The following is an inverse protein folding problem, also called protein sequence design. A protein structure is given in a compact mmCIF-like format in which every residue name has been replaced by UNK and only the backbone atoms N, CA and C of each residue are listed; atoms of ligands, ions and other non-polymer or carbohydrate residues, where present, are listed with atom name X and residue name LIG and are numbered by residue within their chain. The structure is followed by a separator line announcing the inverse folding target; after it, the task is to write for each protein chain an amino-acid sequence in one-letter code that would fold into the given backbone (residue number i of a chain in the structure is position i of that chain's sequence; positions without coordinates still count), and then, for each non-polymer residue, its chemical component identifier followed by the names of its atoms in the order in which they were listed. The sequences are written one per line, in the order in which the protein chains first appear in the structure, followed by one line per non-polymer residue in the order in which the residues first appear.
data_IF_575019070202
#
_entry.id   IF_575019070202
#
_cell.length_a   1.000
_cell.length_b   1.000
_cell.length_c   1.000
_cell.angle_alpha   90.00
_cell.angle_beta   90.00
_cell.angle_gamma   90.00
#
_symmetry.space_group_name_H-M   'P 1'
#
loop_
_entity.id
_entity.type
_entity.pdbx_description
1 polymer ?
#
# COMPACT_ATOMS: atom_id res chain seq x y z
N UNK A 1 -45.12 -4.51 -33.49
CA UNK A 1 -44.01 -3.83 -32.94
C UNK A 1 -43.00 -5.11 -33.33
N UNK A 2 -41.43 -4.40 -33.01
CA UNK A 2 -40.68 -5.50 -33.35
C UNK A 2 -39.94 -6.22 -32.07
N UNK A 3 -38.96 -7.08 -31.98
CA UNK A 3 -38.58 -7.54 -30.97
C UNK A 3 -37.89 -6.41 -30.26
N UNK A 4 -37.23 -5.78 -30.65
CA UNK A 4 -36.79 -4.72 -30.34
C UNK A 4 -37.26 -3.58 -29.65
N UNK A 5 -37.84 -3.30 -29.94
CA UNK A 5 -39.32 -2.10 -29.40
C UNK A 5 -40.06 -2.71 -28.18
N UNK A 6 -40.21 -4.45 -28.25
CA UNK A 6 -40.68 -5.14 -26.96
C UNK A 6 -39.77 -5.01 -25.52
N UNK A 7 -38.51 -5.57 -26.24
CA UNK A 7 -37.08 -5.05 -25.14
C UNK A 7 -36.65 -3.99 -24.54
N UNK A 8 -37.03 -2.97 -25.49
CA UNK A 8 -37.15 -1.37 -25.09
C UNK A 8 -37.57 -1.32 -24.10
N UNK A 9 -38.96 -1.96 -24.34
CA UNK A 9 -40.54 -1.43 -23.54
C UNK A 9 -40.26 -2.18 -21.93
N UNK A 10 -39.09 -3.32 -22.00
CA UNK A 10 -39.16 -3.93 -20.62
C UNK A 10 -38.33 -3.59 -20.21
N UNK A 11 -36.60 -2.80 -20.89
CA UNK A 11 -35.93 -1.94 -20.40
C UNK A 11 -36.59 -0.24 -19.59
N UNK A 12 -37.33 -0.16 -20.20
CA UNK A 12 -37.79 1.26 -19.64
C UNK A 12 -38.45 1.17 -18.62
N UNK A 13 -39.46 0.19 -18.89
CA UNK A 13 -39.96 -0.33 -17.04
C UNK A 13 -39.27 -0.98 -16.30
N UNK A 14 -38.54 -1.92 -16.31
CA UNK A 14 -37.95 -2.51 -15.43
C UNK A 14 -36.20 -2.22 -14.78
N UNK A 15 -35.78 -1.32 -15.67
CA UNK A 15 -34.46 -1.40 -15.70
C UNK A 15 -34.13 -0.95 -14.11
N UNK A 16 -35.04 0.19 -13.63
CA UNK A 16 -34.98 0.91 -12.54
C UNK A 16 -35.06 -0.28 -10.90
N UNK A 17 -35.96 -1.14 -11.66
CA UNK A 17 -36.53 -1.90 -10.56
C UNK A 17 -35.28 -3.56 -10.20
N UNK A 18 -35.05 -3.83 -11.15
CA UNK A 18 -34.41 -5.25 -11.59
C UNK A 18 -32.92 -4.78 -11.35
N UNK A 19 -32.24 -3.52 -11.90
CA UNK A 19 -30.78 -3.07 -11.83
C UNK A 19 -30.35 -2.21 -10.51
N UNK A 20 -30.53 -2.24 -9.03
CA UNK A 20 -29.96 -1.53 -8.17
C UNK A 20 -29.51 -0.01 -8.67
N UNK A 21 -29.22 0.69 -8.25
CA UNK A 21 -28.38 1.80 -8.59
C UNK A 21 -28.50 2.28 -9.69
N UNK A 22 -28.85 1.67 -10.89
CA UNK A 22 -29.63 1.86 -12.07
C UNK A 22 -29.88 3.50 -12.80
N UNK A 23 -29.43 4.34 -13.68
CA UNK A 23 -30.01 5.42 -13.97
C UNK A 23 -30.06 5.02 -15.77
N UNK A 24 -31.22 4.99 -16.44
CA UNK A 24 -31.37 5.01 -17.74
C UNK A 24 -31.00 6.26 -18.00
N UNK A 25 -30.06 6.58 -19.18
CA UNK A 25 -30.02 7.73 -19.97
C UNK A 25 -30.63 7.98 -21.37
N UNK A 26 -30.07 6.95 -21.82
CA UNK A 26 -31.44 6.50 -23.49
C UNK A 26 -31.74 5.17 -23.55
N UNK A 27 -32.74 5.35 -24.23
CA UNK A 27 -33.22 3.75 -24.33
C UNK A 27 -34.25 4.10 -25.96
N UNK A 28 -33.65 3.95 -26.97
CA UNK A 28 -33.87 4.05 -28.34
C UNK A 28 -32.96 3.11 -29.25
N UNK A 29 -34.27 2.40 -30.38
CA UNK A 29 -33.19 1.51 -31.28
C UNK A 29 -31.36 1.85 -31.34
N UNK A 30 -31.41 3.27 -31.27
CA UNK A 30 -29.61 3.28 -32.06
C UNK A 30 -29.01 2.57 -30.96
N UNK A 31 -29.50 3.13 -29.83
CA UNK A 31 -28.46 3.13 -28.38
C UNK A 31 -29.37 3.21 -27.44
N UNK A 32 -28.87 1.83 -26.24
CA UNK A 32 -29.76 2.24 -25.18
C UNK A 32 -28.24 2.40 -23.76
N UNK A 33 -28.48 3.23 -22.99
CA UNK A 33 -27.38 4.20 -22.45
C UNK A 33 -27.93 3.90 -20.68
N UNK A 34 -27.12 3.06 -19.92
CA UNK A 34 -27.22 3.10 -18.24
C UNK A 34 -26.09 2.83 -17.64
N UNK A 35 -26.54 4.00 -16.76
CA UNK A 35 -25.29 4.31 -15.68
C UNK A 35 -25.67 3.67 -14.83
N UNK A 36 -24.34 2.63 -14.06
CA UNK A 36 -24.67 1.85 -13.07
C UNK A 36 -24.05 2.26 -11.91
N UNK A 37 -24.56 2.96 -10.71
CA UNK A 37 -23.86 3.51 -9.43
C UNK A 37 -23.78 2.76 -8.24
N UNK A 38 -23.04 2.44 -7.67
CA UNK A 38 -22.87 1.47 -6.66
C UNK A 38 -22.23 2.90 -5.30
N UNK A 39 -21.33 3.55 -5.96
CA UNK A 39 -20.57 4.14 -4.76
C UNK A 39 -19.99 5.01 -5.98
N UNK A 40 -19.22 6.19 -5.54
CA UNK A 40 -18.81 7.40 -6.42
C UNK A 40 -17.40 6.77 -6.96
N UNK A 41 -17.16 6.07 -6.61
CA UNK A 41 -15.54 5.14 -7.33
C UNK A 41 -15.76 4.20 -8.29
N UNK A 42 -17.02 3.35 -7.47
CA UNK A 42 -17.58 2.04 -8.51
C UNK A 42 -18.65 2.68 -9.03
N UNK A 43 -18.47 3.62 -10.26
CA UNK A 43 -19.65 3.76 -11.12
C UNK A 43 -19.22 3.70 -12.49
N UNK A 44 -19.92 3.04 -13.41
CA UNK A 44 -19.87 2.94 -15.08
C UNK A 44 -20.81 3.38 -15.88
N UNK A 45 -20.72 3.81 -16.77
CA UNK A 45 -21.60 3.77 -17.73
C UNK A 45 -21.62 2.75 -18.67
N UNK A 46 -23.03 1.93 -19.32
CA UNK A 46 -23.49 0.89 -20.05
C UNK A 46 -23.38 1.63 -21.48
N UNK A 47 -22.75 1.38 -22.16
CA UNK A 47 -23.45 1.83 -23.71
C UNK A 47 -23.55 0.75 -24.69
N UNK A 48 -24.82 0.36 -25.32
CA UNK A 48 -25.45 -1.01 -25.67
C UNK A 48 -26.18 -0.50 -27.37
N UNK A 49 -25.59 -1.26 -28.20
CA UNK A 49 -25.97 -0.98 -29.94
C UNK A 49 -26.19 -2.70 -29.99
N UNK A 50 -27.22 -2.52 -31.14
CA UNK A 50 -27.93 -3.59 -31.33
C UNK A 50 -27.36 -3.98 -32.52
N UNK A 51 -26.88 -4.98 -33.49
CA UNK A 51 -26.26 -5.52 -34.17
C UNK A 51 -27.68 -5.90 -34.82
N UNK A 52 -27.31 -5.96 -36.78
CA UNK A 52 -28.41 -6.12 -37.99
C UNK A 52 -29.00 -7.20 -37.96
N UNK A 53 -28.73 -8.06 -37.25
CA UNK A 53 -29.89 -9.69 -37.16
C UNK A 53 -30.11 -9.60 -35.81
N UNK A 54 -29.83 -8.87 -34.93
CA UNK A 54 -30.57 -9.03 -33.65
C UNK A 54 -32.04 -9.34 -33.62
N UNK A 55 -32.41 -10.47 -32.86
CA UNK A 55 -31.50 -11.00 -31.64
C UNK A 55 -30.91 -12.68 -31.83
N UNK A 56 -30.56 -12.73 -32.93
CA UNK A 56 -29.47 -14.09 -33.73
C UNK A 56 -28.48 -13.77 -33.40
N UNK A 57 -27.89 -12.48 -33.51
CA UNK A 57 -26.70 -11.79 -33.03
C UNK A 57 -26.18 -11.47 -31.91
N UNK A 58 -25.15 -11.17 -30.96
CA UNK A 58 -24.90 -10.73 -29.84
C UNK A 58 -25.19 -8.96 -29.47
N UNK A 59 -25.21 -8.10 -28.72
CA UNK A 59 -25.14 -7.15 -28.48
C UNK A 59 -23.75 -6.73 -28.29
N UNK A 60 -23.86 -5.14 -28.83
CA UNK A 60 -22.57 -4.66 -28.57
C UNK A 60 -22.09 -3.57 -27.42
N UNK A 61 -21.66 -4.04 -26.92
CA UNK A 61 -21.41 -3.83 -25.71
C UNK A 61 -20.08 -2.91 -25.11
N UNK A 62 -20.17 -1.39 -25.00
CA UNK A 62 -18.90 -0.88 -24.56
C UNK A 62 -19.17 -0.01 -23.14
N UNK A 63 -18.60 -0.35 -22.03
CA UNK A 63 -18.10 0.28 -20.72
C UNK A 63 -17.17 1.21 -20.44
N UNK A 64 -17.77 2.62 -20.06
CA UNK A 64 -16.90 3.72 -19.54
C UNK A 64 -16.85 3.93 -18.44
N UNK A 65 -15.78 4.78 -17.43
CA UNK A 65 -15.57 4.84 -16.10
C UNK A 65 -15.10 5.66 -16.06
N UNK A 66 -15.13 6.81 -15.47
CA UNK A 66 -14.44 8.08 -14.57
C UNK A 66 -13.23 7.55 -13.70
N UNK A 67 -13.69 6.32 -13.13
CA UNK A 67 -13.11 5.88 -11.17
C UNK A 67 -12.74 4.51 -11.98
N UNK A 68 -12.96 3.65 -12.77
CA UNK A 68 -12.34 2.83 -12.90
C UNK A 68 -11.20 2.00 -14.19
N UNK A 69 -10.52 1.79 -14.10
CA UNK A 69 -9.55 1.43 -15.11
C UNK A 69 -9.77 1.11 -16.36
N UNK A 70 -9.42 1.35 -17.22
CA UNK A 70 -9.57 0.44 -18.72
C UNK A 70 -9.41 -0.67 -18.97
N UNK A 71 -8.37 -0.91 -18.58
CA UNK A 71 -7.97 -2.40 -18.64
C UNK A 71 -8.57 -3.45 -17.39
N UNK A 72 -9.27 -2.81 -16.24
CA UNK A 72 -10.57 -3.83 -16.26
C UNK A 72 -12.10 -3.64 -16.92
N UNK A 73 -12.28 -2.08 -17.67
CA UNK A 73 -13.10 -2.10 -18.40
C UNK A 73 -13.39 -3.11 -20.42
N UNK A 74 -12.20 -3.12 -20.29
CA UNK A 74 -11.64 -4.22 -21.55
C UNK A 74 -12.17 -5.37 -21.11
N UNK A 75 -11.38 -5.68 -20.42
CA UNK A 75 -11.70 -7.20 -19.56
C UNK A 75 -13.63 -7.28 -19.39
N UNK A 76 -13.74 -6.68 -18.92
CA UNK A 76 -15.40 -6.72 -18.31
C UNK A 76 -15.85 -6.76 -19.87
N UNK A 77 -16.10 -6.11 -20.53
CA UNK A 77 -16.38 -5.73 -21.92
C UNK A 77 -16.30 -7.41 -22.96
N UNK A 78 -15.19 -7.99 -22.50
CA UNK A 78 -14.86 -9.26 -23.41
C UNK A 78 -15.83 -10.44 -22.71
N UNK A 79 -16.22 -10.25 -21.27
CA UNK A 79 -16.70 -11.28 -20.56
C UNK A 79 -18.23 -11.36 -20.52
N UNK A 80 -18.61 -9.61 -21.15
CA UNK A 80 -20.47 -9.23 -21.22
C UNK A 80 -20.34 -9.72 -22.76
N UNK A 81 -19.61 -9.56 -23.41
CA UNK A 81 -19.96 -10.25 -24.89
C UNK A 81 -19.52 -12.00 -25.23
N UNK A 82 -18.89 -12.71 -24.42
CA UNK A 82 -19.37 -13.97 -24.24
C UNK A 82 -20.52 -14.16 -23.53
N UNK A 83 -20.86 -13.22 -22.50
CA UNK A 83 -22.82 -13.91 -21.73
C UNK A 83 -23.66 -13.38 -23.15
N UNK A 84 -23.64 -12.25 -23.89
CA UNK A 84 -24.31 -12.31 -24.99
C UNK A 84 -24.21 -13.03 -26.01
N UNK A 85 -23.36 -13.33 -26.37
CA UNK A 85 -23.36 -15.18 -27.31
C UNK A 85 -24.03 -16.26 -26.29
N UNK A 86 -24.14 -16.37 -25.07
CA UNK A 86 -24.86 -17.75 -24.52
C UNK A 86 -26.48 -17.37 -24.47
N UNK A 87 -26.47 -16.16 -24.92
CA UNK A 87 -28.16 -15.56 -24.36
C UNK A 87 -28.70 -15.09 -26.28
N UNK A 88 -28.33 -15.71 -27.66
CA UNK A 88 -28.84 -15.08 -28.62
C UNK A 88 -30.11 -16.39 -28.76
N UNK A 89 -30.62 -15.52 -29.59
CA UNK A 89 -32.57 -15.65 -30.14
C UNK A 89 -33.27 -14.78 -28.75
N UNK A 90 -32.94 -14.90 -27.41
CA UNK A 90 -33.00 -14.53 -26.51
C UNK A 90 -33.18 -12.59 -26.33
N UNK A 91 -34.07 -12.18 -25.35
CA UNK A 91 -33.62 -10.35 -24.86
C UNK A 91 -32.06 -10.53 -24.02
N UNK A 92 -31.30 -9.84 -24.52
CA UNK A 92 -29.87 -9.48 -23.91
C UNK A 92 -29.75 -8.60 -22.80
N UNK A 93 -30.66 -7.60 -23.18
CA UNK A 93 -29.91 -5.94 -22.50
C UNK A 93 -30.24 -6.30 -20.67
N UNK A 94 -31.59 -6.46 -20.00
CA UNK A 94 -31.75 -6.58 -18.65
C UNK A 94 -30.56 -7.79 -18.33
N UNK A 95 -30.70 -9.37 -18.62
CA UNK A 95 -29.46 -9.63 -17.98
C UNK A 95 -28.42 -9.21 -18.04
N UNK A 96 -28.10 -8.75 -19.01
CA UNK A 96 -26.13 -8.14 -19.23
C UNK A 96 -26.03 -6.69 -17.80
N UNK A 97 -27.23 -6.14 -17.97
CA UNK A 97 -27.02 -5.12 -17.11
C UNK A 97 -27.27 -5.76 -15.37
N UNK A 98 -27.96 -6.87 -15.29
CA UNK A 98 -27.76 -7.79 -14.21
C UNK A 98 -26.71 -8.38 -13.82
N UNK A 99 -25.95 -8.55 -14.91
CA UNK A 99 -24.41 -9.39 -14.59
C UNK A 99 -23.59 -8.41 -14.59
N UNK A 100 -23.47 -7.17 -14.98
CA UNK A 100 -22.32 -5.99 -14.91
C UNK A 100 -23.14 -5.54 -13.52
N UNK A 101 -23.77 -5.64 -13.06
CA UNK A 101 -24.27 -4.87 -11.52
C UNK A 101 -24.20 -6.00 -10.59
N UNK A 102 -23.94 -7.25 -10.67
CA UNK A 102 -23.41 -8.15 -10.18
C UNK A 102 -22.14 -8.36 -9.79
N UNK A 103 -21.45 -7.99 -10.93
CA UNK A 103 -19.59 -8.35 -10.69
C UNK A 103 -19.53 -7.11 -10.10
N UNK A 104 -20.31 -5.94 -10.08
CA UNK A 104 -19.55 -4.55 -9.47
C UNK A 104 -19.68 -4.96 -7.62
N UNK A 105 -20.96 -5.60 -7.64
CA UNK A 105 -21.18 -5.75 -6.14
C UNK A 105 -19.98 -7.17 -5.43
N UNK A 106 -20.13 -8.31 -6.42
CA UNK A 106 -18.99 -9.60 -5.92
C UNK A 106 -17.56 -8.96 -5.63
N UNK A 107 -16.93 -7.92 -6.60
CA UNK A 107 -15.80 -7.86 -6.62
C UNK A 107 -15.72 -6.01 -5.71
N UNK A 108 -15.14 -6.15 -4.63
CA UNK A 108 -15.29 -4.51 -4.68
C UNK A 108 -13.95 -4.08 -3.99
N UNK A 109 -12.83 -5.12 -4.46
CA UNK A 109 -11.69 -4.44 -4.89
C UNK A 109 -11.53 -3.76 -6.42
N UNK A 110 -12.57 -3.98 -7.20
CA UNK A 110 -12.29 -3.31 -8.85
C UNK A 110 -11.82 -1.65 -8.32
N UNK A 111 -12.28 -0.86 -7.65
CA UNK A 111 -11.65 0.63 -7.36
C UNK A 111 -10.49 0.43 -7.23
N UNK A 112 -9.30 -0.37 -6.83
CA UNK A 112 -8.04 -0.48 -7.05
C UNK A 112 -7.77 -1.87 -7.85
N UNK A 113 -7.83 -1.68 -9.00
CA UNK A 113 -7.64 -2.59 -9.69
C UNK A 113 -6.31 -2.56 -10.37
N UNK A 114 -5.43 -1.32 -10.46
CA UNK A 114 -4.39 -0.49 -11.19
C UNK A 114 -2.96 -0.99 -9.86
N UNK A 115 -3.82 -0.15 -8.83
CA UNK A 115 -2.69 -0.32 -7.52
C UNK A 115 -2.48 -2.24 -7.81
N UNK A 116 -3.28 -2.80 -7.35
CA UNK A 116 -3.37 -4.33 -7.57
C UNK A 116 -2.09 -4.76 -8.56
N UNK A 117 -2.95 -4.78 -9.44
CA UNK A 117 -1.69 -5.09 -10.75
C UNK A 117 -0.25 -4.33 -10.60
N UNK A 118 -0.23 -3.46 -10.31
CA UNK A 118 1.21 -2.34 -10.06
C UNK A 118 1.97 -3.55 -8.92
N UNK A 119 1.42 -3.56 -7.76
CA UNK A 119 2.11 -4.18 -6.59
C UNK A 119 2.31 -6.18 -6.90
N UNK A 120 1.77 -6.73 -7.58
CA UNK A 120 1.72 -7.77 -7.83
C UNK A 120 3.06 -7.87 -8.44
N UNK A 121 3.68 -7.03 -9.25
CA UNK A 121 4.87 -7.05 -9.95
C UNK A 121 5.98 -6.55 -9.04
N UNK A 122 5.65 -5.94 -7.91
CA UNK A 122 6.90 -6.28 -6.85
C UNK A 122 6.87 -7.01 -5.45
N UNK A 123 6.35 -8.11 -5.97
CA UNK A 123 6.72 -9.00 -4.92
C UNK A 123 7.45 -9.62 -5.68
N UNK A 124 8.36 -10.85 -4.69
CA UNK A 124 9.15 -11.97 -5.03
C UNK A 124 8.52 -12.94 -4.65
N UNK A 125 8.90 -14.53 -5.01
CA UNK A 125 8.33 -15.77 -5.34
C UNK A 125 8.55 -16.35 -4.02
N UNK A 126 8.28 -16.05 -3.05
CA UNK A 126 8.02 -16.34 -1.91
C UNK A 126 6.85 -15.65 -0.92
N UNK A 127 7.10 -14.27 -1.86
CA UNK A 127 5.76 -13.49 -1.20
C UNK A 127 3.96 -13.91 -1.58
N UNK A 128 3.13 -14.06 -0.92
CA UNK A 128 1.89 -13.80 -1.05
C UNK A 128 0.84 -12.68 -1.51
N UNK A 129 -0.09 -12.61 -2.13
CA UNK A 129 -1.08 -11.27 -2.13
C UNK A 129 -2.34 -11.66 -2.03
N UNK A 130 -3.22 -12.07 -1.70
CA UNK A 130 -4.37 -13.13 -1.21
C UNK A 130 -5.32 -12.24 -1.74
N UNK A 131 -6.20 -11.88 -2.75
CA UNK A 131 -7.67 -11.06 -2.52
C UNK A 131 -8.37 -11.88 -2.02
N UNK A 132 -9.20 -10.90 -1.19
CA UNK A 132 -10.58 -11.30 -0.76
C UNK A 132 -11.81 -10.25 -1.18
N UNK A 133 -12.25 -10.32 -2.01
CA UNK A 133 -13.43 -10.15 -2.81
C UNK A 133 -14.51 -9.88 -2.17
N UNK A 134 -15.13 -10.66 -1.46
CA UNK A 134 -16.17 -10.82 -0.67
C UNK A 134 -16.22 -9.85 0.70
N UNK A 135 -14.91 -10.01 1.36
CA UNK A 135 -14.38 -9.01 2.57
C UNK A 135 -13.82 -7.45 2.49
N UNK A 136 -14.00 -7.43 1.16
CA UNK A 136 -13.13 -5.76 0.06
C UNK A 136 -11.83 -5.87 0.99
N UNK A 137 -10.93 -7.26 1.29
CA UNK A 137 -9.59 -7.23 1.96
C UNK A 137 -8.44 -7.89 1.16
N UNK A 138 -7.08 -7.78 1.36
CA UNK A 138 -6.29 -8.03 0.70
C UNK A 138 -5.19 -8.79 1.78
N UNK A 139 -4.71 -9.95 2.08
CA UNK A 139 -3.85 -10.66 2.56
C UNK A 139 -2.72 -10.69 1.97
N UNK A 140 -1.77 -10.06 2.49
CA UNK A 140 -0.48 -9.63 2.15
C UNK A 140 0.44 -10.52 3.49
N UNK A 141 1.30 -11.21 2.84
CA UNK A 141 2.42 -11.94 3.20
C UNK A 141 3.65 -11.62 2.47
N UNK A 142 4.71 -10.65 3.37
CA UNK A 142 6.12 -10.56 2.78
C UNK A 142 7.49 -11.62 3.51
N UNK A 143 8.34 -12.32 2.51
CA UNK A 143 9.33 -12.67 3.15
C UNK A 143 10.96 -12.44 2.42
N UNK A 144 11.52 -12.09 3.65
CA UNK A 144 13.08 -11.65 3.35
C UNK A 144 13.69 -12.82 4.32
N UNK A 145 14.73 -13.71 3.69
CA UNK A 145 15.62 -14.89 3.97
C UNK A 145 14.72 -15.23 4.96
N UNK A 146 14.82 -15.75 6.38
CA UNK A 146 14.01 -16.54 7.68
C UNK A 146 12.94 -15.43 8.36
N UNK A 147 13.20 -13.80 7.84
CA UNK A 147 12.29 -13.52 8.29
C UNK A 147 11.00 -12.76 7.66
N UNK A 148 9.70 -12.48 8.02
CA UNK A 148 8.09 -12.65 7.45
C UNK A 148 7.57 -11.29 7.91
N UNK A 149 6.43 -10.64 7.39
CA UNK A 149 5.60 -10.35 7.90
C UNK A 149 4.01 -10.48 7.49
N UNK A 150 3.42 -10.56 7.74
CA UNK A 150 2.19 -10.76 7.58
C UNK A 150 1.00 -10.02 7.98
N UNK A 151 0.19 -9.84 7.62
CA UNK A 151 -1.17 -8.21 7.73
C UNK A 151 -2.11 -8.49 6.96
N UNK A 152 -3.34 -7.95 7.24
CA UNK A 152 -4.65 -7.77 6.43
C UNK A 152 -4.59 -6.74 6.24
N UNK A 153 -5.39 -6.12 4.80
CA UNK A 153 -5.51 -4.83 4.83
C UNK A 153 -7.06 -4.43 4.06
N UNK A 154 -7.85 -3.94 4.78
CA UNK A 154 -8.93 -3.77 4.13
C UNK A 154 -8.98 -2.53 3.64
N UNK A 155 -9.85 -2.40 2.44
CA UNK A 155 -10.32 -1.07 1.53
C UNK A 155 -11.67 -0.75 1.43
N UNK A 156 -12.01 0.26 1.92
CA UNK A 156 -13.20 0.77 2.52
C UNK A 156 -14.08 1.04 1.28
N UNK A 157 -15.03 1.18 1.39
CA UNK A 157 -16.36 1.37 0.67
C UNK A 157 -16.12 2.77 -0.37
N UNK A 158 -16.00 3.70 0.32
CA UNK A 158 -15.54 4.69 -0.42
C UNK A 158 -13.91 5.35 -0.95
N UNK A 159 -13.23 4.07 -0.53
CA UNK A 159 -11.75 4.45 -1.34
C UNK A 159 -12.34 5.06 -2.49
N UNK A 160 -10.84 5.57 -2.95
CA UNK A 160 -10.14 6.62 -2.27
C UNK A 160 -10.21 7.97 -1.48
N UNK A 161 -11.33 8.02 -0.73
CA UNK A 161 -11.61 9.15 0.14
C UNK A 161 -11.43 8.58 1.53
N UNK A 162 -11.39 7.32 1.67
CA UNK A 162 -11.16 6.73 3.26
C UNK A 162 -9.49 6.05 2.30
N UNK A 163 -8.45 5.66 3.79
CA UNK A 163 -7.23 5.27 3.43
C UNK A 163 -7.52 3.29 3.99
N UNK A 164 -6.87 2.78 3.19
CA UNK A 164 -6.74 1.21 3.38
C UNK A 164 -6.17 1.02 4.97
N UNK A 165 -7.34 0.32 5.23
CA UNK A 165 -6.84 -0.14 7.29
C UNK A 165 -6.11 -1.55 7.54
N UNK A 166 -5.17 -1.56 8.45
CA UNK A 166 -4.58 -2.28 8.81
C UNK A 166 -5.20 -3.55 9.87
N UNK A 167 -5.33 -4.47 9.44
CA UNK A 167 -5.48 -5.59 10.61
C UNK A 167 -4.81 -6.58 10.44
N UNK A 168 -4.95 -7.93 12.08
CA UNK A 168 -4.26 -8.50 11.69
C UNK A 168 -2.47 -9.31 11.58
N UNK A 169 -1.95 -8.32 12.10
CA UNK A 169 -0.40 -8.13 11.93
C UNK A 169 0.07 -9.42 12.26
N UNK A 170 0.93 -10.00 12.14
CA UNK A 170 1.53 -11.53 12.51
C UNK A 170 3.08 -11.38 11.84
N UNK A 171 3.96 -11.28 12.78
CA UNK A 171 5.48 -10.89 12.70
C UNK A 171 6.66 -11.95 13.48
N UNK A 172 7.66 -12.00 12.89
CA UNK A 172 9.17 -12.09 13.88
C UNK A 172 10.33 -11.15 13.44
N UNK A 173 10.01 -10.12 13.10
CA UNK A 173 10.83 -8.93 13.37
C UNK A 173 10.87 -7.88 15.41
N UNK A 174 11.71 -7.60 15.37
CA UNK A 174 11.93 -7.29 16.69
C UNK A 174 10.96 -6.28 17.09
N UNK A 175 10.07 -5.98 18.14
CA UNK A 175 8.82 -4.65 18.91
C UNK A 175 9.08 -3.58 17.68
N UNK A 176 10.28 -3.45 18.31
CA UNK A 176 10.79 -1.81 17.60
C UNK A 176 10.43 -1.54 15.80
N UNK A 177 10.64 -2.48 15.00
CA UNK A 177 10.64 -2.69 13.83
C UNK A 177 9.24 -2.85 13.47
N UNK A 178 8.01 -3.91 13.87
CA UNK A 178 6.98 -3.95 14.05
C UNK A 178 6.22 -2.68 14.39
N UNK A 179 6.71 -1.83 15.18
CA UNK A 179 6.15 -0.43 15.48
C UNK A 179 6.29 0.31 14.27
N UNK A 180 7.70 0.26 13.66
CA UNK A 180 8.04 1.48 12.76
C UNK A 180 6.95 1.04 11.64
N UNK A 181 6.94 -0.73 10.69
CA UNK A 181 6.46 -0.90 10.02
C UNK A 181 4.78 -0.40 9.82
N UNK A 182 3.82 -0.89 11.14
CA UNK A 182 2.30 -0.23 11.44
C UNK A 182 2.47 0.74 11.35
N UNK A 183 3.21 1.79 12.33
CA UNK A 183 2.83 2.96 12.33
C UNK A 183 3.53 3.94 11.07
N UNK A 184 3.91 3.81 10.50
CA UNK A 184 4.69 4.59 9.30
C UNK A 184 3.66 4.12 7.77
N UNK A 185 3.28 2.82 8.40
CA UNK A 185 2.30 2.42 7.49
C UNK A 185 1.26 3.22 7.53
N UNK A 186 0.27 3.21 8.39
CA UNK A 186 -0.13 3.61 8.99
C UNK A 186 -0.76 5.42 8.58
N UNK A 187 0.38 6.36 8.78
CA UNK A 187 0.65 7.39 8.47
C UNK A 187 0.43 7.77 6.87
N UNK A 188 1.85 6.68 6.10
CA UNK A 188 1.12 6.91 5.04
C UNK A 188 0.38 6.94 4.62
N UNK A 189 -0.96 6.02 4.69
CA UNK A 189 -2.40 5.89 4.37
C UNK A 189 -2.85 6.81 4.83
N UNK A 190 -2.67 7.48 6.26
CA UNK A 190 -3.39 9.22 6.62
C UNK A 190 -3.08 10.33 5.33
N UNK A 191 -1.53 10.11 5.19
CA UNK A 191 -1.17 11.38 4.28
C UNK A 191 -1.70 11.15 2.88
N UNK A 192 -2.47 10.05 2.57
CA UNK A 192 -3.22 9.79 1.19
C UNK A 192 -4.21 10.35 1.06
N UNK A 193 -5.52 10.42 2.31
CA UNK A 193 -6.68 10.96 2.57
C UNK A 193 -6.88 12.32 3.28
N UNK A 194 -5.82 12.58 4.22
CA UNK A 194 -5.97 13.88 4.89
C UNK A 194 -4.93 14.95 4.75
N UNK A 195 -5.10 15.96 4.72
CA UNK A 195 -4.61 17.04 4.31
C UNK A 195 -3.44 16.71 5.50
N UNK A 196 -1.98 17.89 5.03
CA UNK A 196 -0.72 17.78 6.14
C UNK A 196 -1.12 18.86 6.94
N UNK A 197 -0.55 18.19 7.81
CA UNK A 197 -0.96 18.88 9.20
C UNK A 197 -0.13 20.94 9.21
N UNK A 198 0.53 21.24 7.89
CA UNK A 198 1.20 22.13 7.81
C UNK A 198 0.14 22.63 6.15
N UNK A 199 -0.44 23.26 6.48
CA UNK A 199 -1.00 24.25 5.44
C UNK A 199 0.19 24.40 4.03
N UNK A 200 -0.63 24.09 2.95
CA UNK A 200 0.20 24.24 1.92
C UNK A 200 -0.56 25.31 0.72
N UNK A 201 0.24 25.95 0.16
CA UNK A 201 -0.55 26.71 -1.03
C UNK A 201 -1.77 25.85 -1.70
N UNK A 202 -1.72 24.38 -2.28
CA UNK A 202 -2.51 23.89 -2.97
C UNK A 202 -3.98 23.47 -2.78
N UNK A 203 -4.67 23.24 -2.59
CA UNK A 203 -5.82 22.57 -2.10
C UNK A 203 -5.73 20.87 -1.86
N UNK A 204 -5.30 20.47 -0.76
CA UNK A 204 -5.31 19.09 -0.57
C UNK A 204 -6.39 18.34 -1.33
N UNK A 205 -6.11 17.31 -2.13
CA UNK A 205 -7.22 16.16 -3.12
C UNK A 205 -6.49 14.52 -2.32
N UNK A 206 -7.88 13.93 -1.82
CA UNK A 206 -7.50 12.48 -2.10
C UNK A 206 -7.05 12.02 -2.82
N UNK A 207 -5.67 11.05 -2.59
CA UNK A 207 -5.43 10.17 -3.70
C UNK A 207 -5.16 8.56 -3.09
N UNK A 208 -5.26 7.80 -3.98
CA UNK A 208 -5.09 6.12 -3.30
C UNK A 208 -3.86 5.72 -2.49
N UNK A 209 -4.63 5.13 -1.58
CA UNK A 209 -3.70 4.58 -0.48
C UNK A 209 -2.64 3.53 -0.73
N UNK A 210 -3.13 2.54 -0.82
CA UNK A 210 -2.98 0.89 -1.20
C UNK A 210 -1.84 0.59 -1.94
N UNK A 211 -1.21 1.45 -2.95
CA UNK A 211 0.13 1.70 -3.37
C UNK A 211 1.19 2.06 -2.94
N UNK A 212 0.91 3.19 -2.29
CA UNK A 212 2.01 3.93 -1.39
C UNK A 212 2.41 2.65 -0.21
N UNK A 213 1.37 2.52 0.41
CA UNK A 213 1.57 1.60 2.27
C UNK A 213 1.72 0.36 1.88
N UNK A 214 1.48 -0.20 0.46
CA UNK A 214 2.31 -1.76 0.45
C UNK A 214 3.37 -1.82 -0.41
N UNK A 215 3.66 -0.66 -1.17
CA UNK A 215 4.73 -0.66 -1.73
C UNK A 215 6.11 -0.04 -0.99
N UNK A 216 5.95 0.63 -0.08
CA UNK A 216 6.39 1.01 1.53
C UNK A 216 6.77 -0.45 2.70
N UNK A 217 5.97 -1.10 2.56
CA UNK A 217 5.85 -2.26 2.95
C UNK A 217 6.86 -3.53 2.47
N UNK A 218 6.87 -3.75 1.35
CA UNK A 218 7.35 -4.64 0.74
C UNK A 218 9.07 -4.10 0.69
N UNK A 219 9.26 -2.59 0.72
CA UNK A 219 10.57 -2.05 0.64
C UNK A 219 11.00 -2.20 1.45
N UNK A 220 10.36 -1.77 3.18
CA UNK A 220 11.01 -2.16 4.09
C UNK A 220 11.43 -3.06 4.43
N UNK A 221 10.12 -4.28 3.97
CA UNK A 221 10.65 -5.96 4.67
C UNK A 221 11.70 -6.47 4.25
N UNK A 222 11.95 -6.06 2.80
CA UNK A 222 13.31 -6.64 2.20
C UNK A 222 13.92 -6.40 2.45
N UNK A 223 14.42 -4.79 2.71
CA UNK A 223 15.42 -4.08 3.43
C UNK A 223 15.93 -4.45 4.74
N UNK A 224 15.34 -4.49 5.75
CA UNK A 224 15.74 -4.71 7.17
C UNK A 224 16.74 -5.76 7.26
N UNK A 225 16.48 -6.99 7.25
CA UNK A 225 17.39 -7.86 7.02
C UNK A 225 18.70 -7.72 6.53
N UNK A 226 18.84 -7.31 4.94
CA UNK A 226 20.13 -6.78 4.68
C UNK A 226 20.99 -5.81 5.23
N UNK A 227 20.27 -4.95 5.90
CA UNK A 227 20.77 -3.39 6.16
C UNK A 227 21.71 -3.56 7.18
N UNK A 228 22.88 -3.05 6.85
CA UNK A 228 24.41 -3.51 7.61
C UNK A 228 24.36 -1.80 8.54
N UNK A 229 24.92 -2.17 9.71
CA UNK A 229 24.58 -1.37 10.76
C UNK A 229 25.90 -0.23 10.34
N UNK A 230 25.45 1.52 10.57
CA UNK A 230 26.61 2.15 9.68
C UNK A 230 27.77 2.16 10.37
N UNK A 231 28.12 1.84 11.79
CA UNK A 231 29.10 1.34 12.19
C UNK A 231 30.46 0.93 11.64
N UNK A 232 29.71 -0.68 12.26
CA UNK A 232 30.74 -1.80 12.05
C UNK A 232 30.40 -2.31 11.11
N UNK A 233 29.44 -2.01 10.25
CA UNK A 233 28.94 -2.26 8.69
C UNK A 233 28.59 -4.04 8.53
N UNK A 234 28.65 -4.89 9.82
CA UNK A 234 27.75 -5.93 10.06
C UNK A 234 26.72 -5.70 9.75
N UNK A 235 25.25 -6.83 9.37
CA UNK A 235 24.23 -6.54 9.54
C UNK A 235 23.62 -6.69 10.69
N UNK A 236 22.71 -6.01 11.21
CA UNK A 236 22.37 -5.18 12.32
C UNK A 236 20.93 -6.38 12.55
N UNK A 237 20.68 -7.22 11.75
CA UNK A 237 19.53 -8.59 12.49
C UNK A 237 20.24 -9.76 11.98
N UNK A 238 20.26 -10.21 12.67
CA UNK A 238 20.51 -11.78 13.27
C UNK A 238 20.01 -12.78 11.92
N UNK A 239 20.97 -13.85 11.13
CA UNK A 239 20.31 -15.00 10.11
C UNK A 239 18.88 -14.99 10.93
N UNK A 240 19.13 -16.09 12.15
CA UNK A 240 18.29 -16.55 12.80
C UNK A 240 16.95 -15.93 13.16
N UNK A 241 16.03 -15.32 13.30
CA UNK A 241 15.16 -14.05 13.99
C UNK A 241 14.95 -15.09 15.25
N UNK A 242 15.21 -15.74 15.68
CA UNK A 242 15.17 -16.53 16.83
C UNK A 242 16.25 -16.11 17.78
N UNK A 243 17.48 -15.63 17.04
CA UNK A 243 18.71 -14.85 17.95
C UNK A 243 18.53 -13.44 17.98
N UNK A 244 17.14 -12.87 17.95
CA UNK A 244 17.42 -11.43 18.05
C UNK A 244 17.29 -11.16 19.77
N UNK A 245 18.10 -9.95 19.16
CA UNK A 245 18.34 -9.38 21.02
C UNK A 245 17.50 -7.91 21.18
N UNK A 246 16.17 -8.66 21.64
CA UNK A 246 15.00 -7.57 21.95
C UNK A 246 14.82 -6.97 23.23
N UNK A 247 16.23 -7.32 23.82
CA UNK A 247 16.35 -6.21 25.30
C UNK A 247 16.88 -5.16 24.75
N UNK A 248 16.39 -3.46 24.94
CA UNK A 248 16.59 -2.55 24.20
C UNK A 248 17.71 -1.56 25.26
N UNK A 249 18.42 -2.50 25.93
CA UNK A 249 19.65 -2.06 26.87
C UNK A 249 21.34 -2.59 26.51
N UNK A 250 20.95 -4.09 25.37
CA UNK A 250 21.47 -4.90 25.32
C UNK A 250 22.66 -4.29 24.00
N UNK A 251 23.98 -4.65 23.82
CA UNK A 251 25.03 -4.52 22.89
C UNK A 251 24.79 -4.64 21.23
N UNK A 252 24.29 -5.20 21.39
CA UNK A 252 23.51 -5.57 19.60
C UNK A 252 22.16 -5.63 19.43
N UNK A 253 21.39 -4.96 20.21
CA UNK A 253 20.59 -4.69 19.68
C UNK A 253 19.90 -3.53 18.95
N UNK A 254 19.41 -3.89 18.30
CA UNK A 254 19.06 -3.27 16.42
C UNK A 254 18.41 -2.11 16.90
N UNK A 255 19.29 -0.78 16.82
CA UNK A 255 18.39 0.48 16.59
C UNK A 255 18.37 1.14 15.64
N UNK A 256 16.81 1.53 15.10
CA UNK A 256 16.97 2.71 14.14
C UNK A 256 16.60 3.81 13.98
N UNK A 257 17.13 4.57 13.31
CA UNK A 257 17.53 6.11 13.31
C UNK A 257 16.41 6.75 12.68
N UNK A 258 16.26 7.92 13.23
CA UNK A 258 15.09 9.07 12.36
C UNK A 258 15.15 9.10 10.80
N UNK A 259 16.56 9.09 10.22
CA UNK A 259 17.21 8.87 8.83
C UNK A 259 17.01 7.88 8.33
N UNK A 260 16.55 6.71 9.20
CA UNK A 260 16.46 4.98 8.34
C UNK A 260 16.81 4.32 8.76
N UNK A 261 18.55 4.70 9.01
CA UNK A 261 19.11 3.72 8.93
C UNK A 261 19.60 3.13 10.32
N UNK A 262 20.35 1.82 10.27
CA UNK A 262 20.27 0.85 11.13
C UNK A 262 21.30 0.96 11.96
N UNK A 263 21.67 0.59 13.29
CA UNK A 263 23.10 0.84 14.00
C UNK A 263 22.79 -0.08 15.13
N UNK A 264 23.89 -1.27 15.38
CA UNK A 264 23.66 -1.85 16.83
C UNK A 264 24.14 -0.75 17.78
N UNK A 265 23.23 -0.68 19.21
CA UNK A 265 23.29 -0.02 20.05
C UNK A 265 24.85 0.53 20.93
N UNK A 266 25.24 -0.85 20.86
CA UNK A 266 26.73 -0.21 21.12
C UNK A 266 27.56 0.51 20.43
N UNK A 267 27.86 0.37 18.79
CA UNK A 267 27.86 1.14 17.68
C UNK A 267 27.66 2.62 17.85
N UNK A 268 26.40 2.85 18.01
CA UNK A 268 25.59 3.95 18.19
C UNK A 268 26.22 4.67 19.10
N UNK A 269 26.23 4.29 20.21
CA UNK A 269 26.59 4.81 21.56
C UNK A 269 28.23 5.02 21.47
N UNK A 270 28.97 4.21 20.80
CA UNK A 270 30.11 4.14 20.59
C UNK A 270 30.47 5.46 19.64
N UNK A 271 29.53 5.42 18.58
CA UNK A 271 29.53 6.53 17.60
C UNK A 271 29.33 8.20 17.85
N UNK A 272 28.10 7.98 18.86
CA UNK A 272 28.26 9.51 19.54
C UNK A 272 29.03 10.02 20.57
N UNK A 273 29.82 8.82 21.03
CA UNK A 273 31.01 8.82 22.04
C UNK A 273 32.30 9.43 21.33
N UNK A 274 32.48 9.59 19.96
CA UNK A 274 33.18 9.73 19.39
C UNK A 274 33.43 11.12 18.65
N UNK A 275 34.30 11.79 18.37
CA UNK A 275 34.50 13.20 17.69
C UNK A 275 34.11 12.85 16.13
N UNK A 276 33.73 13.69 15.09
CA UNK A 276 33.53 14.81 15.39
C UNK A 276 32.30 14.82 16.20
N UNK A 277 32.49 16.00 16.71
CA UNK A 277 30.72 16.56 17.32
C UNK A 277 30.45 17.96 16.41
N UNK A 278 31.02 18.51 16.22
CA UNK A 278 30.84 19.61 15.70
C UNK A 278 29.75 19.80 14.58
N UNK A 279 28.60 20.77 14.87
CA UNK A 279 27.44 20.75 13.71
C UNK A 279 26.27 19.55 14.35
N UNK A 280 26.82 18.89 15.03
CA UNK A 280 25.79 17.57 15.62
C UNK A 280 26.52 16.08 14.79
N UNK A 281 26.52 14.89 15.57
CA UNK A 281 26.16 13.97 14.84
C UNK A 281 25.39 13.56 13.62
N UNK A 282 26.15 13.15 12.62
CA UNK A 282 25.49 12.59 11.11
C UNK A 282 25.57 11.54 10.64
N UNK A 283 24.88 10.99 10.27
CA UNK A 283 24.46 9.54 10.07
C UNK A 283 25.63 9.68 8.71
N UNK A 284 26.49 8.22 8.86
CA UNK A 284 27.91 8.04 7.82
C UNK A 284 27.11 8.11 6.99
N UNK A 285 26.08 7.49 6.81
CA UNK A 285 25.32 7.25 4.91
C UNK A 285 24.59 8.16 4.31
N UNK A 286 24.07 8.98 5.25
CA UNK A 286 23.45 10.19 4.38
C UNK A 286 23.20 11.39 4.96
N UNK A 287 24.30 11.32 6.41
CA UNK A 287 24.60 12.94 6.55
C UNK A 287 23.57 13.71 7.10
N UNK A 288 22.19 13.02 7.38
CA UNK A 288 21.34 13.41 8.26
C UNK A 288 21.68 13.66 9.89
N UNK A 289 21.58 14.45 10.15
CA UNK A 289 21.44 14.62 11.86
C UNK A 289 21.27 13.64 12.71
N UNK A 290 21.94 12.98 13.32
CA UNK A 290 21.38 11.65 14.49
C UNK A 290 20.48 11.85 15.58
N UNK A 291 19.53 11.67 15.66
CA UNK A 291 18.85 12.24 16.75
C UNK A 291 18.76 10.80 17.76
N UNK A 292 18.70 10.59 18.79
CA UNK A 292 18.33 9.59 20.08
C UNK A 292 18.50 9.93 21.36
N UNK A 293 16.60 9.43 21.63
CA UNK A 293 16.42 9.76 22.97
C UNK A 293 16.76 9.39 23.72
N UNK A 294 17.74 8.47 24.16
CA UNK A 294 18.76 8.12 25.18
C UNK A 294 20.32 8.96 25.05
N UNK A 295 20.29 9.76 23.99
CA UNK A 295 21.86 10.59 23.60
C UNK A 295 21.20 12.24 24.05
N UNK A 296 20.57 12.58 24.85
CA UNK A 296 20.14 14.45 24.67
C UNK A 296 21.45 15.32 24.95
N UNK A 297 22.67 14.94 24.33
CA UNK A 297 23.92 15.75 25.37
C UNK A 297 24.14 16.41 24.03
N UNK A 298 24.57 17.93 24.95
CA UNK A 298 24.81 19.17 23.51
C UNK A 298 25.92 18.65 23.38
N UNK A 299 26.46 18.92 22.00
CA UNK A 299 27.69 18.77 20.91
C UNK A 299 28.83 19.53 21.81
N UNK A 300 28.79 20.63 22.73
CA UNK A 300 29.84 21.06 23.63
C UNK A 300 30.22 19.91 24.92
N UNK A 301 29.63 19.50 25.12
CA UNK A 301 29.23 18.54 26.59
C UNK A 301 29.94 17.17 26.25
N UNK A 302 29.66 16.97 24.79
CA UNK A 302 30.17 15.89 24.74
C UNK A 302 31.88 15.77 24.21
N UNK A 303 32.08 16.89 23.25
CA UNK A 303 33.35 17.19 23.23
C UNK A 303 34.78 17.42 24.51
N UNK A 304 33.75 18.13 25.50
CA UNK A 304 34.21 18.34 26.94
C UNK A 304 34.83 17.14 27.25
N UNK A 305 33.81 16.05 27.97
CA UNK A 305 33.64 15.08 28.32
C UNK A 305 34.44 13.78 27.30
N UNK A 306 34.80 13.76 26.31
CA UNK A 306 35.97 13.03 25.42
C UNK A 306 36.92 13.38 25.90
N UNK A 307 37.51 15.12 25.59
CA UNK A 307 38.85 15.50 25.93
C UNK A 307 39.41 15.46 27.03
N UNK A 308 38.42 14.88 28.44
CA UNK A 308 38.62 14.94 29.32
C UNK A 308 39.31 13.62 28.99
N UNK A 309 38.60 12.10 28.99
CA UNK A 309 39.18 11.08 28.63
C UNK A 309 39.81 10.74 28.35
N UNK A 310 40.50 11.16 26.70
CA UNK A 310 41.45 11.24 26.09
C UNK A 310 42.64 11.90 27.35
N UNK A 311 42.39 13.28 27.82
CA UNK A 311 43.31 13.53 28.78
C UNK A 311 43.84 12.86 30.14
N UNK A 312 42.90 11.72 30.09
CA UNK A 312 43.05 10.86 31.32
C UNK A 312 43.99 9.94 30.82
N UNK A 313 43.20 9.31 29.54
CA UNK A 313 44.14 8.17 29.24
C UNK A 313 45.47 8.12 28.84
N UNK A 314 45.99 10.05 28.42
CA UNK A 314 47.18 10.08 28.29
C UNK A 314 48.22 10.18 29.33
N UNK A 315 47.21 10.35 30.29
CA UNK A 315 48.19 10.43 31.78
C UNK A 315 48.40 9.20 32.19
N UNK A 316 47.66 7.93 31.90
CA UNK A 316 47.90 6.40 31.99
C UNK A 316 48.65 6.12 31.63
N UNK A 317 48.88 6.26 30.34
CA UNK A 317 49.90 5.97 29.37
C UNK A 317 51.40 6.42 29.82
N UNK A 318 51.37 7.50 29.77
CA UNK A 318 52.42 8.18 30.49
C UNK A 318 53.40 7.94 31.97
N UNK A 319 52.57 7.17 32.66
CA UNK A 319 52.46 6.66 33.79
C UNK A 319 53.15 4.94 33.73
N UNK A 320 52.38 4.45 32.53
CA UNK A 320 53.11 3.46 32.42
C UNK A 320 54.38 3.18 31.63
N UNK A 321 54.08 4.39 30.81
CA UNK A 321 55.59 4.53 30.27
C UNK A 321 57.02 4.46 31.50
N UNK A 322 56.29 5.65 32.44
CA UNK A 322 57.21 5.74 33.38
C UNK A 322 57.75 4.42 34.10
N UNK A 323 56.78 3.29 33.96
CA UNK A 323 57.46 1.84 34.81
C UNK A 323 57.94 1.35 33.77
N UNK A 324 57.95 1.43 32.36
CA UNK A 324 58.51 0.04 31.52
C UNK A 324 60.17 0.46 31.51
#
# INVERSE_FOLDING_TARGET
MGFIDDELQDVSQLCHNVIDGSRLVSCVPSMVRVEITKTPFKQLVVCIQFQKDYPASPLFVELKSKTLSAKLLDGLTEVCEKECKRLLNKAQILPILKFIRNFIEENPLICCYEEISILKKLLGDKDEFKLKQKNSSINLTLHQDLYHFKTKLEVPDNYPTNCVIYSDVDTNFPPLFNRYLVGQGRELARQCVEPPLRKQQNPFTPSPSLNTVVSFLIKSVKAFPQEPCQHCKVKCLPTDPKEIVIDENADFHAERLYCGHLFHLKCLVTYMKTPPFHGGKKCPSCGQRVYHDKWGLSDRLAEARWAHQEARMRELAEVEDFFN
#
